data_IF_471210253528
#
_entry.id   IF_471210253528
#
_cell.length_a   1.000
_cell.length_b   1.000
_cell.length_c   1.000
_cell.angle_alpha   90.00
_cell.angle_beta   90.00
_cell.angle_gamma   90.00
#
_symmetry.space_group_name_H-M   'P 1'
#
loop_
_entity.id
_entity.type
_entity.pdbx_description
1 polymer ?
#
# COMPACT_ATOMS: atom_id res chain seq x y z
N UNK A 1 -2.40 -55.20 49.37
CA UNK A 1 -1.61 -54.26 48.38
C UNK A 1 -1.93 -53.52 47.53
N UNK A 2 -2.50 -52.34 47.81
CA UNK A 2 -2.94 -51.58 46.47
C UNK A 2 -2.37 -50.14 46.11
N UNK A 3 -1.67 -50.62 45.42
CA UNK A 3 -0.54 -49.33 44.71
C UNK A 3 -1.97 -48.11 43.94
N UNK A 4 -1.49 -46.93 44.63
CA UNK A 4 -2.28 -45.89 43.99
C UNK A 4 -1.36 -45.24 42.83
N UNK A 5 -2.18 -45.13 41.47
CA UNK A 5 -1.45 -44.48 40.92
C UNK A 5 -2.02 -42.94 40.86
N UNK A 6 -0.66 -41.96 41.41
CA UNK A 6 -1.03 -40.46 41.02
C UNK A 6 -0.80 -40.07 39.52
N UNK A 7 -1.61 -39.43 39.00
CA UNK A 7 -2.00 -38.88 37.47
C UNK A 7 -1.04 -37.31 38.26
N UNK A 8 -0.57 -37.24 37.29
CA UNK A 8 0.22 -36.06 36.97
C UNK A 8 -0.54 -34.83 36.08
N UNK A 9 -1.49 -34.32 36.70
CA UNK A 9 -2.05 -33.20 35.33
C UNK A 9 -1.20 -32.01 35.12
N UNK A 10 -0.51 -32.19 33.60
CA UNK A 10 0.30 -30.84 33.68
C UNK A 10 -1.11 -30.07 33.15
N UNK A 11 -1.37 -28.93 33.54
CA UNK A 11 -2.12 -27.45 33.84
C UNK A 11 -1.04 -26.52 32.44
N UNK A 12 -1.54 -26.78 31.23
CA UNK A 12 -1.21 -25.60 30.14
C UNK A 12 -1.61 -24.60 30.61
N UNK A 13 -1.44 -23.89 31.64
CA UNK A 13 -2.31 -22.19 31.21
C UNK A 13 -0.87 -21.41 30.57
N UNK A 14 -1.38 -21.37 29.00
CA UNK A 14 -0.71 -20.05 28.48
C UNK A 14 -0.99 -18.95 28.72
N UNK A 15 -0.60 -18.02 29.47
CA UNK A 15 -0.34 -17.08 29.75
C UNK A 15 -0.54 -16.34 28.71
N UNK A 16 -1.26 -15.80 27.87
CA UNK A 16 -1.52 -15.16 26.88
C UNK A 16 -1.09 -13.80 27.36
N UNK A 17 0.27 -13.27 27.05
CA UNK A 17 1.15 -11.94 27.59
C UNK A 17 -0.06 -11.17 27.06
N UNK A 18 -0.75 -10.35 27.79
CA UNK A 18 -0.92 -8.96 27.20
C UNK A 18 -0.45 -8.10 27.12
N UNK A 19 -0.04 -8.21 25.75
CA UNK A 19 0.89 -7.43 24.97
C UNK A 19 0.35 -6.37 24.08
N UNK A 20 -0.62 -5.84 24.76
CA UNK A 20 -0.73 -4.43 24.27
C UNK A 20 0.02 -3.16 24.63
N UNK A 21 0.34 -3.22 23.07
CA UNK A 21 1.19 -1.68 23.13
C UNK A 21 1.18 -0.70 23.16
N UNK A 22 1.59 0.03 24.35
CA UNK A 22 1.10 1.32 24.62
C UNK A 22 0.63 2.44 23.36
N UNK A 23 0.00 3.26 23.23
CA UNK A 23 -0.20 3.83 21.99
C UNK A 23 0.75 5.01 22.75
N UNK A 24 1.51 5.37 21.42
CA UNK A 24 2.09 6.98 21.54
C UNK A 24 2.20 7.81 20.08
N UNK A 25 2.32 8.95 20.81
CA UNK A 25 1.10 9.96 19.43
C UNK A 25 2.11 10.04 18.97
N UNK A 26 1.82 10.20 17.36
CA UNK A 26 2.79 10.75 16.65
C UNK A 26 2.03 12.30 16.20
N UNK A 27 3.09 13.25 15.51
CA UNK A 27 2.73 14.03 14.76
C UNK A 27 2.97 13.11 12.81
N UNK A 28 2.55 14.44 12.10
CA UNK A 28 2.46 14.39 10.34
C UNK A 28 3.66 14.04 10.76
N UNK A 29 4.76 15.10 10.36
CA UNK A 29 6.10 14.56 10.72
C UNK A 29 6.82 13.36 10.99
N UNK A 30 6.39 13.25 12.24
CA UNK A 30 6.93 12.08 12.90
C UNK A 30 6.83 10.92 12.55
N UNK A 31 5.06 10.51 11.83
CA UNK A 31 4.62 9.87 11.43
C UNK A 31 5.34 9.00 9.92
N UNK A 32 5.63 9.82 9.49
CA UNK A 32 6.37 10.14 7.65
C UNK A 32 7.22 9.87 7.85
N UNK A 33 8.50 9.94 9.22
CA UNK A 33 9.72 9.63 9.51
C UNK A 33 9.81 8.00 9.92
N UNK A 34 8.60 7.71 11.01
CA UNK A 34 8.91 6.60 11.66
C UNK A 34 8.07 5.25 10.47
N UNK A 35 7.45 5.83 9.52
CA UNK A 35 6.89 4.42 8.01
C UNK A 35 8.28 4.60 7.44
N UNK A 36 8.95 4.61 7.13
CA UNK A 36 10.28 4.91 6.58
C UNK A 36 10.41 4.68 4.95
N UNK A 37 10.42 3.64 4.57
CA UNK A 37 10.04 2.70 3.03
C UNK A 37 9.00 1.70 3.47
N UNK A 38 8.22 1.64 2.52
CA UNK A 38 7.82 0.28 2.50
C UNK A 38 7.60 -0.72 1.84
N UNK A 39 7.04 -2.03 2.13
CA UNK A 39 7.13 -3.14 1.27
C UNK A 39 5.76 -3.45 0.94
N UNK A 40 4.71 -3.95 0.05
CA UNK A 40 3.48 -4.30 -0.20
C UNK A 40 4.09 -6.14 0.00
N UNK A 41 2.96 -6.58 0.57
CA UNK A 41 2.41 -7.56 0.67
C UNK A 41 1.94 -8.43 -0.45
N UNK A 42 1.93 -8.05 -1.82
CA UNK A 42 1.17 -8.15 -2.65
C UNK A 42 0.77 -9.61 -3.18
N UNK A 43 0.19 -9.88 -3.64
CA UNK A 43 -0.67 -11.33 -4.47
C UNK A 43 -0.81 -12.38 -3.78
N UNK A 44 -1.19 -11.84 -2.03
CA UNK A 44 -0.98 -12.96 -1.12
C UNK A 44 -2.87 -12.50 -0.71
N UNK A 45 -3.15 -12.17 0.36
CA UNK A 45 -4.51 -12.21 1.17
C UNK A 45 -5.91 -11.47 -0.08
N UNK A 46 -5.26 -10.55 -0.79
CA UNK A 46 -5.86 -9.74 -2.36
C UNK A 46 -6.15 -10.92 -3.42
N UNK A 47 -5.08 -12.32 -2.96
CA UNK A 47 -5.70 -13.12 -4.50
C UNK A 47 -6.92 -13.60 -4.06
N UNK A 48 -7.51 -14.21 -5.14
CA UNK A 48 -8.95 -14.45 -5.06
C UNK A 48 -8.80 -15.52 -6.41
N UNK A 49 -10.36 -16.41 -6.13
CA UNK A 49 -10.49 -17.25 -7.53
C UNK A 49 -12.10 -17.55 -7.41
N UNK A 50 -12.57 -17.64 -8.43
CA UNK A 50 -13.93 -17.06 -8.09
C UNK A 50 -14.48 -16.77 -6.71
N UNK A 51 -13.94 -15.49 -6.86
CA UNK A 51 -15.03 -14.35 -5.44
C UNK A 51 -14.51 -15.47 -4.16
N UNK A 52 -13.50 -16.51 -4.45
CA UNK A 52 -13.27 -16.72 -2.61
C UNK A 52 -11.50 -16.10 -2.49
N UNK A 53 -11.25 -15.31 -2.05
CA UNK A 53 -9.52 -14.79 -1.46
C UNK A 53 -9.18 -16.25 -0.51
N UNK A 54 -8.00 -16.18 -1.50
CA UNK A 54 -6.86 -16.94 -0.72
C UNK A 54 -5.28 -16.57 -1.08
N UNK A 55 -4.85 -17.24 -0.27
CA UNK A 55 -3.41 -16.01 -0.08
C UNK A 55 -2.00 -16.98 -0.89
N UNK A 56 -2.50 -18.09 -1.55
CA UNK A 56 -1.80 -19.16 -2.30
C UNK A 56 -2.81 -19.09 -3.80
N UNK A 57 -3.87 -18.88 -4.22
CA UNK A 57 -3.97 -18.67 -5.42
C UNK A 57 -3.49 -18.42 -6.51
N UNK A 58 -2.62 -17.41 -6.09
CA UNK A 58 -1.86 -16.47 -7.18
C UNK A 58 -0.26 -17.19 -7.22
N UNK A 59 -0.43 -18.19 -6.75
CA UNK A 59 1.34 -19.29 -6.40
C UNK A 59 2.40 -19.08 -5.70
N UNK A 60 1.91 -17.77 -4.76
CA UNK A 60 2.76 -17.64 -3.64
C UNK A 60 2.61 -18.84 -2.85
N UNK A 61 3.48 -18.43 -1.66
CA UNK A 61 3.36 -19.53 -0.51
C UNK A 61 2.66 -18.68 0.46
N UNK A 62 1.78 -19.54 1.57
CA UNK A 62 1.70 -19.48 2.61
C UNK A 62 2.27 -18.47 3.20
N UNK A 63 1.99 -17.04 3.75
CA UNK A 63 2.68 -15.70 4.78
C UNK A 63 3.25 -16.07 5.95
N UNK A 64 4.57 -16.30 6.00
CA UNK A 64 5.02 -16.69 7.51
C UNK A 64 5.56 -15.27 7.89
N UNK A 65 6.00 -15.39 9.46
CA UNK A 65 6.71 -14.48 10.22
C UNK A 65 7.97 -14.51 9.94
N UNK A 66 8.69 -15.02 9.25
CA UNK A 66 10.03 -15.22 8.61
C UNK A 66 10.10 -14.30 7.53
N UNK A 67 9.29 -14.22 6.85
CA UNK A 67 9.43 -13.36 5.50
C UNK A 67 9.04 -11.92 5.99
N UNK A 68 8.14 -11.76 6.70
CA UNK A 68 8.04 -10.54 7.08
C UNK A 68 10.14 -10.00 8.46
N UNK A 69 9.99 -10.84 8.82
CA UNK A 69 11.83 -10.75 9.52
C UNK A 69 12.50 -10.47 8.32
N UNK A 70 12.59 -11.33 7.75
CA UNK A 70 13.93 -10.96 6.35
C UNK A 70 13.28 -9.74 5.35
N UNK A 71 12.13 -9.41 5.21
CA UNK A 71 11.90 -7.46 5.15
C UNK A 71 12.08 -6.52 6.08
N UNK A 72 11.65 -6.53 7.24
CA UNK A 72 12.45 -5.73 8.60
C UNK A 72 13.82 -5.71 8.16
N UNK A 73 14.71 -7.15 8.24
CA UNK A 73 16.54 -7.01 7.84
C UNK A 73 16.65 -6.34 7.09
N UNK A 74 16.31 -6.34 5.63
CA UNK A 74 16.76 -5.49 4.43
C UNK A 74 16.47 -3.95 4.81
N UNK A 75 15.91 -3.61 5.97
CA UNK A 75 15.44 -1.92 6.35
C UNK A 75 14.31 -1.29 5.78
N UNK A 76 13.06 -2.10 5.74
CA UNK A 76 11.48 -1.72 5.46
C UNK A 76 11.32 -1.44 7.00
N UNK A 77 10.34 -0.46 7.09
CA UNK A 77 9.86 -0.35 8.26
C UNK A 77 8.28 -0.24 8.23
N UNK A 78 7.88 -0.21 7.15
CA UNK A 78 6.03 -0.36 6.82
C UNK A 78 5.86 -1.47 5.84
N UNK A 79 4.61 -2.71 6.11
CA UNK A 79 4.13 -3.37 5.28
C UNK A 79 2.84 -2.88 5.01
N UNK A 80 2.60 -2.95 3.40
CA UNK A 80 1.40 -2.90 3.33
C UNK A 80 0.44 -3.95 2.94
N UNK A 81 -0.64 -4.62 3.48
CA UNK A 81 -0.74 -5.56 3.26
C UNK A 81 -2.22 -5.03 2.61
N UNK A 82 -2.35 -5.81 1.12
CA UNK A 82 -3.63 -5.77 0.82
C UNK A 82 -4.44 -7.27 0.70
N UNK A 83 -5.63 -6.69 1.27
CA UNK A 83 -6.74 -7.69 1.40
C UNK A 83 -8.22 -7.65 0.45
N UNK A 84 -8.45 -8.47 0.25
CA UNK A 84 -9.77 -8.83 -0.55
C UNK A 84 -10.85 -9.40 0.68
N UNK A 85 -12.29 -9.06 0.62
CA UNK A 85 -12.52 -9.58 1.24
C UNK A 85 -13.94 -10.26 0.83
N UNK A 86 -14.62 -9.78 -0.86
CA UNK A 86 -15.37 -10.65 -1.44
C UNK A 86 -16.63 -11.56 -0.90
N UNK A 87 -16.33 -13.00 -1.10
CA UNK A 87 -17.10 -13.78 -0.65
C UNK A 87 -17.23 -14.43 0.71
N UNK A 88 -15.95 -13.88 1.46
CA UNK A 88 -15.70 -13.90 2.90
C UNK A 88 -16.78 -13.08 3.32
N UNK A 89 -17.68 -12.29 2.96
CA UNK A 89 -18.67 -11.38 3.70
C UNK A 89 -20.19 -12.42 3.35
N UNK A 90 -20.97 -12.15 4.51
CA UNK A 90 -22.14 -13.06 4.15
C UNK A 90 -23.34 -12.33 3.60
N UNK A 91 -24.23 -12.92 3.37
CA UNK A 91 -25.29 -12.24 3.13
C UNK A 91 -26.02 -10.68 4.28
N UNK A 92 -26.47 -9.83 3.59
CA UNK A 92 -27.21 -8.78 4.38
C UNK A 92 -28.23 -9.15 4.99
N UNK A 93 -28.73 -8.58 6.49
CA UNK A 93 -28.43 -6.65 6.51
C UNK A 93 -26.86 -6.81 7.36
N UNK A 94 -26.51 -7.80 8.00
CA UNK A 94 -25.40 -7.61 8.71
C UNK A 94 -24.31 -7.99 8.10
N UNK A 95 -23.75 -8.38 6.80
CA UNK A 95 -23.16 -8.49 6.09
C UNK A 95 -21.66 -9.12 6.85
N UNK A 96 -21.65 -9.90 7.34
CA UNK A 96 -21.02 -10.52 8.59
C UNK A 96 -19.62 -11.37 7.83
N UNK A 97 -18.13 -10.85 7.90
CA UNK A 97 -16.83 -11.16 7.64
C UNK A 97 -16.97 -12.35 7.96
N UNK A 98 -16.55 -13.65 7.30
CA UNK A 98 -15.74 -14.85 8.00
C UNK A 98 -14.88 -14.52 9.46
N UNK A 99 -14.92 -15.32 10.17
CA UNK A 99 -14.20 -15.20 11.25
C UNK A 99 -12.81 -15.56 11.06
N UNK A 100 -12.68 -16.72 10.27
CA UNK A 100 -11.49 -17.64 9.66
C UNK A 100 -10.27 -16.89 9.35
N UNK A 101 -11.30 -16.23 8.19
CA UNK A 101 -10.50 -14.83 7.53
C UNK A 101 -9.81 -14.05 8.18
N UNK A 102 -10.93 -13.00 8.94
CA UNK A 102 -10.35 -12.18 9.82
C UNK A 102 -9.33 -12.70 10.95
N UNK A 103 -9.15 -13.89 11.35
CA UNK A 103 -8.55 -14.36 12.28
C UNK A 103 -7.00 -14.62 11.52
N UNK A 104 -6.65 -14.70 10.30
CA UNK A 104 -5.63 -15.05 9.07
C UNK A 104 -5.13 -13.28 8.97
N UNK A 105 -6.05 -12.75 8.88
CA UNK A 105 -5.76 -10.93 8.29
C UNK A 105 -5.41 -10.56 9.93
N UNK A 106 -5.52 -10.72 10.77
CA UNK A 106 -4.83 -10.32 12.37
C UNK A 106 -3.90 -10.90 12.57
N UNK A 107 -3.30 -12.18 12.33
CA UNK A 107 -2.57 -13.02 12.55
C UNK A 107 -1.09 -12.48 11.35
N UNK A 108 -1.25 -11.85 10.29
CA UNK A 108 -0.30 -11.34 9.50
C UNK A 108 -0.22 -10.14 9.74
N UNK A 109 -1.27 -9.14 10.32
CA UNK A 109 -0.81 -7.95 11.00
C UNK A 109 0.22 -7.82 12.18
N UNK A 110 -0.07 -9.04 13.19
CA UNK A 110 0.36 -9.16 13.82
C UNK A 110 1.99 -9.24 14.27
N UNK A 111 2.58 -10.42 12.92
CA UNK A 111 4.08 -10.79 12.43
C UNK A 111 4.29 -9.22 12.22
N UNK A 112 3.45 -8.40 11.12
CA UNK A 112 4.24 -6.59 11.08
C UNK A 112 4.11 -6.30 12.32
N UNK A 113 3.23 -6.42 13.19
CA UNK A 113 3.34 -5.18 14.52
C UNK A 113 4.30 -5.45 15.37
N UNK A 114 4.39 -6.65 15.74
CA UNK A 114 5.06 -7.22 16.76
C UNK A 114 6.84 -7.57 16.37
N UNK A 115 6.67 -6.48 14.72
CA UNK A 115 8.11 -6.39 14.46
C UNK A 115 8.25 -4.95 14.47
N UNK A 116 7.60 -3.87 14.85
CA UNK A 116 7.77 -2.77 15.47
C UNK A 116 7.81 -1.70 13.94
N UNK A 117 7.08 -2.67 13.40
CA UNK A 117 6.60 -2.33 11.89
C UNK A 117 5.66 -1.14 11.81
N UNK A 118 5.22 -0.32 10.81
CA UNK A 118 3.80 -0.03 10.45
C UNK A 118 3.30 -1.10 9.79
N UNK A 119 1.68 -1.83 9.64
CA UNK A 119 1.22 -2.44 8.84
C UNK A 119 -0.24 -0.88 8.24
N UNK A 120 -0.16 -1.66 7.41
CA UNK A 120 -1.39 -0.60 6.53
C UNK A 120 -2.57 -2.01 5.55
N UNK A 121 -3.30 -1.82 6.43
CA UNK A 121 -4.87 -2.82 6.01
C UNK A 121 -5.65 -2.02 5.37
N UNK A 122 -5.77 -2.31 4.23
CA UNK A 122 -6.89 -2.06 3.35
C UNK A 122 -8.08 -3.16 1.98
N UNK A 123 -9.21 -2.86 1.43
CA UNK A 123 -9.99 -3.13 0.89
C UNK A 123 -9.44 -2.71 -0.56
N UNK A 124 -8.70 -4.38 -0.64
CA UNK A 124 -8.32 -4.50 -2.25
C UNK A 124 -9.31 -4.69 -3.27
N UNK A 125 -9.39 -6.28 -3.75
CA UNK A 125 -10.08 -6.70 -4.77
C UNK A 125 -10.84 -6.13 -4.95
N UNK A 126 -12.07 -6.03 -3.78
CA UNK A 126 -13.68 -5.79 -3.60
C UNK A 126 -13.90 -4.68 -4.70
N UNK A 127 -13.14 -3.99 -5.15
CA UNK A 127 -13.32 -2.38 -6.31
C UNK A 127 -13.02 -3.07 -7.55
N UNK A 128 -12.51 -4.08 -7.71
CA UNK A 128 -11.75 -4.37 -8.69
C UNK A 128 -12.81 -4.80 -9.55
N UNK A 129 -13.50 -3.82 -10.85
CA UNK A 129 -14.50 -4.99 -12.26
C UNK A 129 -14.23 -5.73 -13.02
N UNK A 130 -12.41 -6.36 -12.52
CA UNK A 130 -12.15 -7.61 -13.42
C UNK A 130 -12.19 -8.85 -12.47
N UNK A 131 -11.92 -8.73 -10.94
CA UNK A 131 -12.38 -9.41 -9.72
C UNK A 131 -13.74 -10.15 -9.96
N UNK A 132 -13.57 -11.56 -9.94
CA UNK A 132 -15.05 -12.05 -9.89
C UNK A 132 -15.71 -11.25 -8.35
N UNK A 133 -16.73 -11.33 -8.14
CA UNK A 133 -17.92 -11.30 -7.06
C UNK A 133 -17.40 -9.80 -6.54
N UNK A 134 -16.49 -9.33 -7.02
CA UNK A 134 -16.08 -7.53 -6.63
C UNK A 134 -17.37 -7.05 -6.70
N UNK A 135 -17.66 -6.17 -5.26
CA UNK A 135 -19.57 -5.56 -4.79
C UNK A 135 -18.75 -4.20 -4.71
N UNK A 136 -17.85 -3.93 -4.68
CA UNK A 136 -17.10 -2.02 -4.33
C UNK A 136 -16.92 -1.35 -5.48
N UNK A 137 -18.00 -1.19 -6.44
CA UNK A 137 -17.99 -0.60 -7.61
C UNK A 137 -18.81 0.88 -7.64
N UNK A 138 -17.97 2.05 -7.46
CA UNK A 138 -18.51 3.76 -7.62
C UNK A 138 -19.24 3.75 -9.00
N UNK A 139 -19.16 3.33 -9.98
CA UNK A 139 -20.11 3.43 -11.32
C UNK A 139 -21.52 2.99 -11.42
N UNK A 140 -21.68 2.29 -10.23
CA UNK A 140 -23.17 1.50 -9.95
C UNK A 140 -24.00 2.44 -9.85
N UNK A 141 -25.52 2.15 -10.56
CA UNK A 141 -26.76 3.46 -10.03
C UNK A 141 -27.28 3.49 -8.54
N UNK A 142 -27.87 4.54 -7.96
CA UNK A 142 -28.25 4.59 -7.37
C UNK A 142 -28.33 3.80 -5.91
N UNK A 143 -29.69 3.17 -6.60
CA UNK A 143 -30.26 1.42 -5.94
C UNK A 143 -29.22 1.02 -5.20
N UNK A 144 -28.23 0.51 -5.90
CA UNK A 144 -27.01 -0.37 -5.73
C UNK A 144 -26.40 0.50 -5.06
N UNK A 145 -25.77 1.60 -5.41
CA UNK A 145 -24.71 2.31 -4.10
C UNK A 145 -25.84 2.65 -2.90
N UNK A 146 -26.28 2.51 -2.45
CA UNK A 146 -27.36 2.55 -1.22
C UNK A 146 -26.66 1.49 -0.57
N UNK A 147 -26.93 0.30 -1.15
CA UNK A 147 -26.89 -1.09 -0.75
C UNK A 147 -25.00 -0.97 -0.71
N UNK A 148 -24.21 -0.82 -1.41
CA UNK A 148 -22.86 -0.62 -1.53
C UNK A 148 -22.57 -0.04 -0.38
N UNK A 149 -23.20 1.59 -0.01
CA UNK A 149 -22.41 2.12 1.18
C UNK A 149 -23.54 1.22 2.56
N UNK A 150 -24.13 1.02 3.00
CA UNK A 150 -24.48 0.37 3.83
C UNK A 150 -23.89 -0.80 4.02
N UNK A 151 -23.35 -1.95 3.31
CA UNK A 151 -22.66 -2.82 3.50
C UNK A 151 -20.82 -2.65 3.62
N UNK A 152 -20.81 -1.76 3.17
CA UNK A 152 -19.27 -1.06 2.90
C UNK A 152 -19.29 -0.52 4.59
N UNK A 153 -20.23 0.69 4.76
CA UNK A 153 -19.89 0.76 6.69
C UNK A 153 -20.02 -0.44 7.67
N UNK A 154 -21.14 -1.05 7.10
CA UNK A 154 -20.66 -2.70 8.28
C UNK A 154 -19.39 -3.17 7.93
N UNK A 155 -18.98 -3.91 6.68
CA UNK A 155 -17.93 -4.51 6.83
C UNK A 155 -16.89 -3.82 7.25
N UNK A 156 -16.31 -2.34 7.23
CA UNK A 156 -15.62 -1.11 8.01
C UNK A 156 -15.20 -1.36 9.56
N UNK A 157 -16.43 -1.44 10.61
CA UNK A 157 -16.84 -1.55 11.57
C UNK A 157 -16.59 -2.99 12.29
N UNK A 158 -16.54 -3.51 11.37
CA UNK A 158 -16.10 -5.21 11.42
C UNK A 158 -14.80 -5.01 11.88
N UNK A 159 -14.18 -4.85 10.47
CA UNK A 159 -12.81 -4.75 10.24
C UNK A 159 -11.83 -3.74 11.49
N UNK A 160 -12.73 -2.42 11.82
CA UNK A 160 -11.99 -1.43 12.81
C UNK A 160 -12.41 -1.73 14.08
N UNK A 161 -13.53 -2.82 14.54
CA UNK A 161 -13.45 -2.88 15.86
C UNK A 161 -12.89 -4.34 16.39
N UNK A 162 -12.43 -5.26 15.36
CA UNK A 162 -11.71 -6.58 15.07
C UNK A 162 -9.73 -5.60 15.87
N UNK A 163 -9.91 -4.78 15.48
CA UNK A 163 -8.56 -4.25 15.70
C UNK A 163 -8.21 -3.01 16.89
N UNK A 164 -9.62 -2.09 16.86
CA UNK A 164 -9.19 -1.08 17.90
C UNK A 164 -8.42 -0.58 18.58
N UNK A 165 -7.83 -2.19 19.65
CA UNK A 165 -6.66 -2.04 20.89
C UNK A 165 -5.31 -1.83 19.98
N UNK A 166 -5.43 -1.83 18.65
CA UNK A 166 -4.45 -1.93 18.17
C UNK A 166 -3.28 -0.39 18.35
N UNK A 167 -2.05 -0.09 18.28
CA UNK A 167 -1.44 0.84 18.63
C UNK A 167 -1.09 1.90 17.72
N UNK A 168 -0.34 2.67 17.46
CA UNK A 168 -0.14 3.39 16.05
C UNK A 168 0.35 3.08 14.58
N UNK A 169 1.12 1.55 15.35
CA UNK A 169 1.92 1.08 14.28
C UNK A 169 0.37 0.25 13.18
N UNK A 170 -0.16 0.34 13.60
CA UNK A 170 -1.32 -0.23 12.12
C UNK A 170 -2.51 1.21 11.88
N UNK A 171 -2.10 0.78 10.78
CA UNK A 171 -2.98 1.98 9.49
C UNK A 171 -4.03 1.55 9.01
N UNK A 172 -5.51 1.96 8.90
CA UNK A 172 -6.49 1.41 8.24
C UNK A 172 -6.21 2.69 6.47
N UNK A 173 -6.16 1.41 5.24
CA UNK A 173 -6.85 2.28 4.12
C UNK A 173 -8.30 1.97 3.38
N UNK A 174 -8.84 3.05 3.16
CA UNK A 174 -10.08 2.55 3.08
C UNK A 174 -10.44 1.72 1.97
N UNK A 175 -9.83 1.94 0.66
CA UNK A 175 -10.01 1.08 -0.59
C UNK A 175 -8.34 1.00 -1.67
N UNK A 176 -8.30 0.78 -2.66
CA UNK A 176 -7.49 0.60 -3.46
C UNK A 176 -7.46 1.32 -4.47
N UNK A 177 -7.53 1.21 -6.21
CA UNK A 177 -7.62 1.81 -6.79
C UNK A 177 -9.22 1.78 -7.41
N UNK A 178 -9.85 2.60 -6.87
CA UNK A 178 -11.38 2.61 -7.28
C UNK A 178 -11.49 3.52 -8.23
N UNK A 179 -12.06 3.34 -9.41
CA UNK A 179 -12.49 3.79 -10.65
C UNK A 179 -14.10 3.11 -11.32
N UNK A 180 -14.32 3.43 -12.56
CA UNK A 180 -15.27 3.16 -13.58
C UNK A 180 -14.84 2.08 -14.51
N UNK A 181 -13.37 1.39 -14.44
CA UNK A 181 -12.91 0.50 -15.57
C UNK A 181 -12.52 1.00 -16.88
N UNK A 182 -12.93 2.40 -16.50
CA UNK A 182 -12.54 3.16 -17.62
C UNK A 182 -11.26 4.52 -17.27
N UNK A 183 -10.26 4.49 -18.20
CA UNK A 183 -8.77 4.86 -17.83
C UNK A 183 -8.52 6.63 -17.95
N UNK A 184 -9.60 6.49 -18.82
CA UNK A 184 -10.05 7.86 -19.84
C UNK A 184 -10.22 9.04 -17.79
N UNK A 185 -10.66 10.19 -18.38
CA UNK A 185 -10.75 11.36 -17.08
C UNK A 185 -12.14 10.98 -15.51
N UNK A 186 -11.89 11.14 -14.97
CA UNK A 186 -12.98 10.53 -14.00
C UNK A 186 -14.26 10.76 -14.07
N UNK A 187 -15.42 9.86 -13.67
CA UNK A 187 -16.68 10.50 -13.90
C UNK A 187 -17.48 10.94 -12.70
N UNK A 188 -17.72 12.24 -12.49
CA UNK A 188 -17.97 13.11 -11.86
C UNK A 188 -19.23 12.10 -10.69
N UNK A 189 -19.90 11.59 -10.74
CA UNK A 189 -20.86 10.74 -10.32
C UNK A 189 -20.26 9.85 -9.68
N UNK A 190 -19.39 8.50 -10.28
CA UNK A 190 -18.51 7.62 -9.60
C UNK A 190 -17.58 8.24 -8.34
N UNK A 191 -16.35 9.05 -8.85
CA UNK A 191 -15.73 10.17 -7.75
C UNK A 191 -16.74 10.91 -6.96
N UNK A 192 -18.13 10.85 -6.66
CA UNK A 192 -18.66 11.21 -5.89
C UNK A 192 -18.87 10.24 -5.09
N UNK A 193 -19.17 9.36 -5.71
CA UNK A 193 -19.24 7.73 -4.78
C UNK A 193 -17.96 7.71 -3.85
N UNK A 194 -16.70 7.67 -4.93
CA UNK A 194 -15.42 7.40 -4.15
C UNK A 194 -15.51 8.14 -2.87
N UNK A 195 -16.01 9.73 -3.04
CA UNK A 195 -15.88 10.42 -1.89
C UNK A 195 -16.95 10.19 -0.39
N UNK A 196 -17.68 9.69 -1.05
CA UNK A 196 -18.99 9.02 -0.21
C UNK A 196 -18.19 7.96 0.39
N UNK A 197 -17.55 6.71 0.04
CA UNK A 197 -17.10 5.63 0.82
C UNK A 197 -16.13 6.10 1.56
N UNK A 198 -15.08 7.26 1.31
CA UNK A 198 -14.42 7.75 2.36
C UNK A 198 -14.39 8.01 3.05
N UNK A 199 -16.03 8.99 3.05
CA UNK A 199 -16.77 9.47 4.54
C UNK A 199 -17.14 8.33 5.34
N UNK A 200 -17.94 7.60 4.97
CA UNK A 200 -18.27 6.27 5.75
C UNK A 200 -17.67 5.67 6.54
N UNK A 201 -16.27 5.27 5.71
CA UNK A 201 -14.50 5.07 6.28
C UNK A 201 -14.48 5.22 7.51
N UNK A 202 -14.15 6.67 7.33
CA UNK A 202 -13.91 7.40 8.35
C UNK A 202 -14.81 7.33 9.64
N UNK A 203 -15.76 7.64 9.29
CA UNK A 203 -17.02 7.58 10.23
C UNK A 203 -17.29 6.52 11.21
N UNK A 204 -17.22 5.24 9.62
CA UNK A 204 -17.69 3.92 10.75
C UNK A 204 -16.17 3.55 11.73
N UNK A 205 -14.64 3.79 11.02
CA UNK A 205 -13.69 3.46 11.92
C UNK A 205 -13.82 4.31 13.08
N UNK A 206 -13.98 5.53 13.54
CA UNK A 206 -14.43 6.49 14.56
C UNK A 206 -15.23 6.13 15.32
N UNK A 207 -16.67 5.64 15.08
CA UNK A 207 -17.49 5.06 15.93
C UNK A 207 -17.13 3.83 16.98
N UNK A 208 -15.92 3.41 16.36
CA UNK A 208 -15.19 1.89 16.97
C UNK A 208 -14.75 2.26 18.15
N UNK A 209 -14.13 3.66 18.71
CA UNK A 209 -13.91 3.87 19.90
C UNK A 209 -12.15 3.51 19.70
N UNK A 210 -12.40 3.28 20.99
CA UNK A 210 -10.51 3.08 21.29
C UNK A 210 -9.12 3.55 20.90
N UNK A 211 -7.99 3.08 20.68
CA UNK A 211 -7.34 3.27 19.70
C UNK A 211 -7.92 4.55 18.28
N UNK A 212 -9.28 3.28 17.44
CA UNK A 212 -9.44 3.74 16.73
C UNK A 212 -10.02 5.71 16.49
N UNK A 213 -10.27 6.12 17.20
CA UNK A 213 -10.55 7.63 17.65
C UNK A 213 -9.05 8.42 17.15
N UNK A 214 -8.43 7.99 17.08
CA UNK A 214 -6.70 8.32 17.07
C UNK A 214 -5.89 7.88 15.94
N UNK A 215 -6.40 6.72 15.42
CA UNK A 215 -5.28 6.07 14.39
C UNK A 215 -5.63 7.11 13.10
N UNK A 216 -4.26 6.65 12.74
CA UNK A 216 -4.12 7.55 10.89
C UNK A 216 -4.68 6.94 10.37
N UNK A 217 -5.58 7.35 9.72
CA UNK A 217 -6.70 6.83 8.04
C UNK A 217 -6.12 7.37 6.45
N UNK A 218 -5.69 6.35 5.99
CA UNK A 218 -5.20 6.46 4.57
C UNK A 218 -6.45 6.61 3.31
N UNK A 219 -6.73 7.55 2.38
CA UNK A 219 -7.51 7.55 2.07
C UNK A 219 -6.91 8.26 0.38
N UNK A 220 -7.47 7.40 -0.82
CA UNK A 220 -7.51 7.18 -2.36
C UNK A 220 -8.46 8.33 -2.89
N UNK A 221 -7.74 8.77 -3.33
CA UNK A 221 -9.12 9.35 -4.80
C UNK A 221 -8.86 8.66 -5.60
N UNK A 222 -9.52 8.86 -6.56
CA UNK A 222 -10.26 8.38 -8.39
C UNK A 222 -8.47 7.36 -8.62
N UNK A 223 -8.84 6.15 -8.39
CA UNK A 223 -7.81 5.15 -9.50
C UNK A 223 -6.36 5.29 -8.43
N UNK A 224 -6.06 5.93 -7.06
CA UNK A 224 -5.11 6.55 -6.93
C UNK A 224 -3.70 7.36 -7.90
N UNK A 225 -4.59 7.87 -8.39
CA UNK A 225 -3.77 8.75 -9.90
C UNK A 225 -3.86 9.99 -9.17
N UNK A 226 -2.26 10.62 -9.06
CA UNK A 226 -1.85 11.91 -8.54
C UNK A 226 -2.31 12.89 -9.03
N UNK A 227 -2.64 13.05 -10.75
CA UNK A 227 -3.15 13.95 -11.06
C UNK A 227 -5.10 14.10 -10.71
N UNK A 228 -5.36 12.93 -10.75
CA UNK A 228 -6.96 13.03 -10.25
C UNK A 228 -7.45 13.34 -8.71
N UNK A 229 -5.88 13.32 -7.48
CA UNK A 229 -6.20 12.99 -6.23
C UNK A 229 -5.90 14.41 -6.01
N UNK A 230 -4.92 15.24 -6.76
CA UNK A 230 -4.56 16.77 -6.20
C UNK A 230 -4.69 17.46 -6.99
N UNK A 231 -5.38 17.47 -8.33
CA UNK A 231 -5.37 18.33 -9.60
C UNK A 231 -6.39 19.49 -9.23
N UNK A 232 -6.69 20.28 -9.28
CA UNK A 232 -7.26 21.59 -9.06
C UNK A 232 -8.78 21.43 -9.96
N UNK A 233 -8.79 20.50 -11.06
CA UNK A 233 -10.37 20.03 -11.87
C UNK A 233 -10.47 18.95 -11.55
N UNK A 234 -10.64 18.64 -10.44
CA UNK A 234 -10.90 17.32 -10.42
C UNK A 234 -11.45 17.17 -8.76
N UNK A 235 -12.72 16.44 -8.29
CA UNK A 235 -13.69 16.43 -7.46
C UNK A 235 -12.89 15.85 -5.88
N UNK A 236 -11.78 15.62 -5.60
CA UNK A 236 -10.83 14.92 -4.35
C UNK A 236 -11.63 15.41 -3.58
N UNK A 237 -12.65 14.80 -2.20
CA UNK A 237 -12.67 15.65 -0.66
C UNK A 237 -12.11 14.70 0.17
N UNK A 238 -11.09 15.61 0.83
CA UNK A 238 -11.07 15.25 2.20
C UNK A 238 -12.02 14.68 3.04
N UNK A 239 -12.51 13.85 3.70
CA UNK A 239 -13.73 13.95 4.59
C UNK A 239 -13.71 15.02 5.65
N UNK A 240 -14.83 14.83 6.50
CA UNK A 240 -14.67 15.72 7.62
C UNK A 240 -14.01 14.60 9.07
N UNK A 241 -13.58 14.86 10.07
CA UNK A 241 -12.96 13.59 11.05
C UNK A 241 -13.83 14.60 11.97
N UNK A 242 -14.50 13.99 12.32
CA UNK A 242 -15.19 14.57 13.68
C UNK A 242 -15.35 13.51 14.66
N UNK A 243 -15.22 12.38 14.62
CA UNK A 243 -15.19 11.42 15.67
C UNK A 243 -13.29 11.50 16.09
N UNK A 244 -12.59 12.35 15.25
CA UNK A 244 -11.21 12.05 15.88
C UNK A 244 -11.25 12.73 17.11
N UNK A 245 -9.98 11.97 18.27
CA UNK A 245 -9.79 12.85 19.58
C UNK A 245 -8.54 13.05 19.69
N UNK A 246 -7.26 12.84 18.72
CA UNK A 246 -6.05 13.45 18.83
C UNK A 246 -6.27 14.52 18.39
N UNK A 247 -4.75 15.40 19.26
CA UNK A 247 -4.92 16.33 18.43
C UNK A 247 -4.31 16.32 17.50
N UNK A 248 -4.70 17.63 16.55
CA UNK A 248 -4.38 17.71 14.62
C UNK A 248 -5.09 16.61 13.86
N UNK A 249 -4.46 16.41 12.60
CA UNK A 249 -5.03 15.82 11.55
C UNK A 249 -4.87 14.40 11.86
N UNK A 250 -5.50 13.34 11.60
CA UNK A 250 -5.46 11.84 11.44
C UNK A 250 -5.49 10.84 9.97
N UNK A 251 -5.78 12.25 8.76
CA UNK A 251 -6.31 11.45 7.74
C UNK A 251 -4.86 11.77 6.93
N UNK A 252 -4.47 10.76 6.35
CA UNK A 252 -3.26 10.61 5.20
C UNK A 252 -4.34 10.36 3.88
N UNK A 253 -3.28 10.93 2.65
CA UNK A 253 -3.48 10.31 0.96
C UNK A 253 -3.16 9.29 0.69
N UNK A 254 -3.71 8.73 -0.08
CA UNK A 254 -2.98 7.41 -0.53
C UNK A 254 -3.15 7.83 -2.35
N UNK A 255 -1.67 7.80 -2.80
CA UNK A 255 -1.64 7.43 -4.38
C UNK A 255 -0.33 6.70 -4.83
N UNK A 256 -0.74 5.97 -6.16
CA UNK A 256 0.52 5.11 -6.71
C UNK A 256 0.54 5.76 -7.87
N UNK A 257 2.28 5.19 -7.82
CA UNK A 257 3.01 5.28 -8.67
C UNK A 257 3.67 4.58 -10.06
N UNK A 258 3.05 4.76 -11.32
CA UNK A 258 3.98 3.88 -12.34
C UNK A 258 4.34 4.40 -13.39
N UNK A 259 4.70 5.92 -13.18
CA UNK A 259 4.99 6.44 -14.85
C UNK A 259 6.32 6.76 -14.63
N UNK A 260 6.45 6.80 -16.11
CA UNK A 260 5.52 6.41 -17.26
C UNK A 260 4.98 4.81 -17.64
N UNK A 261 4.30 4.22 -17.67
CA UNK A 261 3.73 2.83 -17.98
C UNK A 261 4.57 2.15 -18.73
N UNK A 262 4.51 2.63 -19.86
CA UNK A 262 5.82 2.05 -20.66
C UNK A 262 7.01 1.49 -19.94
N UNK A 263 7.46 2.45 -19.65
CA UNK A 263 9.11 2.30 -18.56
C UNK A 263 8.86 0.70 -17.32
N UNK A 264 7.60 1.23 -16.48
CA UNK A 264 7.43 0.32 -15.63
C UNK A 264 6.66 -0.87 -15.26
N UNK A 265 5.52 -0.59 -16.26
CA UNK A 265 4.90 -2.27 -16.58
C UNK A 265 4.32 -2.50 -18.11
N UNK A 266 4.63 -1.57 -19.04
CA UNK A 266 3.99 -2.33 -20.37
C UNK A 266 5.51 -3.51 -20.51
N UNK A 267 4.92 -4.67 -21.46
CA UNK A 267 5.19 -5.81 -21.53
C UNK A 267 5.19 -6.12 -22.69
N UNK A 268 4.93 -5.05 -23.57
CA UNK A 268 4.43 -5.14 -25.40
C UNK A 268 5.79 -4.47 -25.99
N UNK A 269 5.70 -4.56 -27.03
CA UNK A 269 6.66 -3.62 -28.08
C UNK A 269 6.76 -2.41 -27.82
N UNK A 270 5.85 -1.44 -27.28
CA UNK A 270 5.87 -0.26 -26.91
C UNK A 270 6.84 -0.34 -25.32
N UNK A 271 6.52 -1.08 -24.82
CA UNK A 271 8.19 -1.29 -23.41
C UNK A 271 9.30 -0.76 -23.44
N UNK A 272 9.30 0.38 -22.55
CA UNK A 272 10.85 0.63 -22.60
C UNK A 272 11.60 0.78 -21.79
N UNK A 273 13.25 0.22 -21.74
CA UNK A 273 14.16 0.27 -20.92
C UNK A 273 15.02 1.19 -20.19
N UNK A 274 14.86 2.32 -20.66
CA UNK A 274 15.96 3.40 -20.49
C UNK A 274 15.33 4.24 -19.56
N UNK A 275 15.39 5.21 -19.04
CA UNK A 275 14.92 5.63 -18.08
C UNK A 275 15.99 7.24 -17.29
N UNK A 276 15.74 8.34 -17.92
CA UNK A 276 16.13 9.51 -16.43
C UNK A 276 17.22 9.87 -17.78
N UNK A 277 17.93 10.92 -17.36
CA UNK A 277 19.06 11.85 -18.26
C UNK A 277 20.56 10.96 -18.69
N UNK A 278 20.55 9.47 -18.21
CA UNK A 278 21.10 8.92 -18.34
C UNK A 278 20.54 7.73 -19.65
N UNK A 279 19.43 7.83 -20.57
CA UNK A 279 18.93 7.09 -21.62
C UNK A 279 19.21 7.52 -22.68
N UNK A 280 19.82 6.54 -23.16
CA UNK A 280 20.53 6.97 -24.86
C UNK A 280 19.76 6.33 -25.87
N UNK A 281 18.65 5.66 -25.43
CA UNK A 281 17.89 4.78 -26.59
C UNK A 281 16.67 3.76 -25.39
N UNK A 282 15.48 3.61 -26.22
CA UNK A 282 14.53 3.46 -25.88
C UNK A 282 13.62 3.91 -24.44
N UNK A 283 13.74 5.04 -24.53
CA UNK A 283 13.08 5.60 -23.73
C UNK A 283 11.60 6.88 -23.95
N UNK A 284 10.77 7.47 -23.17
CA UNK A 284 9.88 7.92 -23.30
C UNK A 284 10.22 9.46 -23.24
N UNK A 285 9.49 10.38 -23.94
CA UNK A 285 9.64 11.46 -23.80
C UNK A 285 9.41 12.38 -22.94
N UNK A 286 8.49 11.85 -22.14
CA UNK A 286 7.32 12.28 -20.72
C UNK A 286 8.20 11.19 -19.52
N UNK A 287 7.37 11.63 -18.40
CA UNK A 287 7.68 10.54 -17.59
C UNK A 287 8.96 10.38 -16.77
N UNK A 288 10.11 11.91 -16.77
CA UNK A 288 11.33 11.84 -16.52
C UNK A 288 11.42 12.41 -15.54
N UNK A 289 12.52 12.57 -14.72
CA UNK A 289 13.21 13.39 -13.43
C UNK A 289 12.22 14.49 -13.17
N UNK A 290 11.99 15.32 -14.52
CA UNK A 290 11.18 16.58 -14.29
C UNK A 290 10.23 16.29 -13.60
N UNK A 291 9.29 15.37 -14.57
CA UNK A 291 7.69 15.67 -14.41
C UNK A 291 7.31 14.43 -12.74
N UNK A 292 8.76 13.36 -12.43
CA UNK A 292 9.02 13.16 -10.47
C UNK A 292 8.58 14.34 -9.79
N UNK A 293 10.18 14.91 -10.11
CA UNK A 293 10.05 16.33 -9.07
C UNK A 293 8.82 17.17 -9.24
N UNK A 294 7.88 16.93 -10.39
CA UNK A 294 7.07 18.47 -10.79
C UNK A 294 5.66 17.42 -9.35
N UNK A 295 5.26 16.02 -9.68
CA UNK A 295 4.32 15.46 -9.21
C UNK A 295 4.52 15.44 -7.21
N UNK A 296 5.69 15.15 -7.23
CA UNK A 296 6.04 15.20 -5.67
C UNK A 296 5.92 16.75 -5.05
N UNK A 297 6.21 17.29 -5.92
CA UNK A 297 5.83 18.66 -5.64
C UNK A 297 4.35 18.91 -4.97
N UNK A 298 4.02 19.43 -6.36
CA UNK A 298 2.26 19.21 -6.34
C UNK A 298 1.81 18.41 -4.81
N UNK A 299 2.00 16.79 -5.11
CA UNK A 299 2.04 16.12 -3.51
C UNK A 299 1.93 17.33 -2.09
N UNK A 300 3.45 17.72 -1.79
CA UNK A 300 3.46 18.29 -0.50
C UNK A 300 2.50 19.85 -0.46
N UNK A 301 2.61 20.37 -2.19
CA UNK A 301 1.31 21.25 -1.95
C UNK A 301 0.08 21.40 -1.68
N UNK A 302 -0.34 20.47 -1.67
CA UNK A 302 -2.04 20.46 -1.84
C UNK A 302 -2.01 19.55 -0.41
N UNK A 303 -1.18 18.92 0.04
CA UNK A 303 -1.67 17.92 0.98
C UNK A 303 -0.24 18.17 2.26
N UNK A 304 0.69 17.82 1.80
CA UNK A 304 1.49 17.98 3.23
C UNK A 304 1.99 18.99 3.87
N UNK A 305 2.18 20.19 2.85
CA UNK A 305 1.76 21.43 3.33
C UNK A 305 0.83 21.70 4.49
N UNK A 306 0.07 20.68 4.36
CA UNK A 306 -1.39 21.71 4.82
C UNK A 306 -2.03 20.18 5.83
N UNK A 307 -0.76 19.93 6.19
CA UNK A 307 -1.32 18.85 7.39
C UNK A 307 -1.44 17.82 7.21
N UNK A 308 -1.96 17.12 6.01
CA UNK A 308 -1.82 15.41 5.84
C UNK A 308 -1.07 14.43 4.89
N UNK A 309 -0.51 13.90 5.57
CA UNK A 309 0.69 13.08 5.03
C UNK A 309 0.55 12.52 4.47
N UNK A 310 1.47 12.28 3.01
CA UNK A 310 1.02 11.25 1.90
C UNK A 310 2.07 10.12 1.70
N UNK A 311 0.79 9.15 1.23
CA UNK A 311 2.06 7.78 1.07
C UNK A 311 1.36 7.72 -0.36
N UNK A 312 2.80 6.93 -1.10
CA UNK A 312 2.37 6.36 -2.28
C UNK A 312 2.72 4.84 -2.12
N UNK A 313 1.12 4.14 -1.64
CA UNK A 313 1.08 3.34 -1.66
C UNK A 313 1.36 1.78 -2.70
N UNK A 314 1.81 1.99 -3.52
CA UNK A 314 2.41 1.41 -5.05
C UNK A 314 3.33 2.41 -5.85
N UNK A 315 4.50 1.73 -5.81
CA UNK A 315 5.29 1.62 -6.76
C UNK A 315 6.03 0.35 -7.15
N UNK A 316 6.53 0.93 -8.64
CA UNK A 316 7.65 -0.43 -8.86
C UNK A 316 8.16 -0.61 -10.39
N UNK A 317 8.77 -1.18 -11.08
CA UNK A 317 8.92 -1.79 -12.16
C UNK A 317 9.49 -3.06 -12.39
N UNK A 318 8.73 -3.84 -13.22
CA UNK A 318 8.62 -4.86 -13.24
C UNK A 318 9.95 -5.56 -13.96
N UNK A 319 10.65 -6.44 -13.63
CA UNK A 319 11.72 -7.17 -14.11
C UNK A 319 11.79 -7.80 -16.03
N UNK A 320 12.73 -7.05 -16.96
CA UNK A 320 12.81 -6.75 -17.73
C UNK A 320 13.87 -7.79 -18.19
N UNK A 321 14.88 -7.46 -17.13
CA UNK A 321 16.31 -8.32 -17.62
C UNK A 321 16.61 -9.45 -18.42
N UNK A 322 15.82 -10.24 -18.64
CA UNK A 322 15.58 -11.38 -19.84
C UNK A 322 15.82 -11.10 -21.47
N UNK A 323 15.17 -9.56 -21.53
CA UNK A 323 15.02 -9.07 -22.92
C UNK A 323 16.22 -8.32 -23.21
N UNK A 324 16.49 -8.06 -21.99
CA UNK A 324 17.03 -6.35 -21.52
C UNK A 324 18.43 -6.38 -20.72
N UNK A 325 19.34 -6.83 -20.62
CA UNK A 325 20.60 -7.35 -19.53
C UNK A 325 20.56 -6.01 -18.94
N UNK A 326 20.82 -4.65 -19.40
CA UNK A 326 21.00 -3.51 -18.44
C UNK A 326 19.97 -2.90 -18.18
N UNK A 327 18.50 -3.39 -17.96
CA UNK A 327 17.27 -2.58 -17.35
C UNK A 327 17.27 -2.49 -16.31
N UNK A 328 17.87 -3.53 -14.96
CA UNK A 328 18.16 -3.67 -13.72
C UNK A 328 18.71 -2.30 -13.52
N UNK A 329 19.57 -2.21 -14.01
CA UNK A 329 20.69 -0.51 -13.82
C UNK A 329 19.40 0.63 -13.66
N UNK A 330 18.81 0.98 -14.89
CA UNK A 330 17.93 1.85 -14.85
C UNK A 330 16.36 1.84 -13.93
N UNK A 331 16.23 0.14 -13.91
CA UNK A 331 15.24 -0.29 -12.84
C UNK A 331 15.59 0.56 -11.58
N UNK A 332 16.61 0.35 -11.05
CA UNK A 332 17.14 0.60 -9.61
C UNK A 332 17.49 2.05 -9.77
N UNK A 333 17.91 2.87 -11.06
CA UNK A 333 18.04 4.50 -11.06
C UNK A 333 16.39 5.18 -10.77
N UNK A 334 15.74 4.85 -11.35
CA UNK A 334 13.84 5.16 -11.27
C UNK A 334 13.79 4.98 -10.08
N UNK A 335 13.98 4.25 -8.96
CA UNK A 335 13.23 3.90 -8.43
C UNK A 335 13.78 4.38 -6.95
N UNK A 336 15.43 4.65 -6.94
CA UNK A 336 16.00 5.38 -5.95
C UNK A 336 16.03 6.59 -6.40
N UNK A 337 15.58 7.26 -7.68
CA UNK A 337 15.11 9.09 -7.88
C UNK A 337 13.59 9.15 -7.40
N UNK A 338 12.90 8.08 -7.68
CA UNK A 338 11.23 8.43 -7.00
C UNK A 338 11.32 8.46 -5.54
N UNK A 339 12.00 7.70 -4.54
CA UNK A 339 12.13 7.51 -3.39
C UNK A 339 12.86 8.97 -2.89
N UNK A 340 13.98 9.20 -3.51
CA UNK A 340 14.82 10.56 -3.36
C UNK A 340 13.82 11.67 -3.15
N UNK A 341 12.94 12.19 -4.69
CA UNK A 341 11.90 12.92 -4.79
C UNK A 341 10.94 12.94 -3.66
N UNK A 342 10.34 12.05 -3.47
CA UNK A 342 9.03 11.50 -2.55
C UNK A 342 9.81 12.23 -1.34
N UNK A 343 10.70 11.42 -0.71
CA UNK A 343 11.21 12.19 0.65
C UNK A 343 11.69 13.23 0.54
N UNK A 344 12.31 13.84 0.19
CA UNK A 344 12.16 15.46 0.08
C UNK A 344 11.00 16.22 0.33
N UNK A 345 9.71 15.70 -0.01
CA UNK A 345 9.33 16.27 -0.14
C UNK A 345 7.57 15.74 0.80
N UNK A 346 8.13 15.16 1.50
CA UNK A 346 7.91 14.64 2.96
C UNK A 346 6.62 13.23 2.38
N UNK A 347 6.54 12.57 1.24
CA UNK A 347 5.91 11.63 0.55
C UNK A 347 6.70 10.16 1.51
N UNK A 348 6.09 9.26 2.07
CA UNK A 348 6.36 7.59 1.95
C UNK A 348 6.13 6.79 0.84
N UNK A 349 6.71 5.88 0.31
CA UNK A 349 7.29 5.27 -0.81
C UNK A 349 6.73 3.95 -0.57
N UNK A 350 6.09 3.01 -0.80
CA UNK A 350 5.74 1.51 -0.54
C UNK A 350 5.70 0.87 -1.94
N UNK A 351 7.02 0.41 -1.84
CA UNK A 351 7.44 -0.77 -2.99
C UNK A 351 6.32 -2.17 -3.57
N UNK A 352 5.77 -1.82 -4.50
CA UNK A 352 4.96 -3.26 -4.73
C UNK A 352 6.47 -4.22 -5.22
N UNK A 353 6.09 -5.32 -4.37
CA UNK A 353 6.05 -6.51 -4.62
C UNK A 353 5.47 -7.73 -4.72
N UNK A 354 5.00 -8.42 -5.68
CA UNK A 354 4.07 -9.28 -6.09
C UNK A 354 3.89 -11.03 -5.86
N UNK A 355 5.39 -11.25 -4.88
CA UNK A 355 5.86 -12.40 -5.01
C UNK A 355 6.40 -13.42 -6.05
N UNK A 356 6.40 -12.57 -7.45
CA UNK A 356 7.29 -13.15 -8.59
C UNK A 356 8.09 -12.49 -8.87
N UNK A 357 9.23 -13.56 -9.02
CA UNK A 357 10.50 -13.02 -8.82
C UNK A 357 11.30 -14.05 -10.56
N UNK A 358 11.71 -12.99 -11.45
CA UNK A 358 11.93 -12.96 -12.53
C UNK A 358 11.08 -12.06 -13.99
N UNK A 359 11.26 -12.52 -15.37
CA UNK A 359 10.61 -11.84 -16.09
C UNK A 359 9.15 -11.24 -15.98
N UNK A 360 9.08 -10.29 -15.86
CA UNK A 360 7.53 -9.51 -15.85
C UNK A 360 7.23 -9.59 -14.24
N UNK A 361 8.07 -9.75 -13.05
CA UNK A 361 7.97 -9.75 -11.86
C UNK A 361 7.96 -8.20 -11.32
N UNK A 362 7.43 -7.90 -9.97
CA UNK A 362 8.07 -7.10 -8.70
C UNK A 362 9.16 -7.65 -7.93
N UNK A 363 8.67 -9.24 -7.62
CA UNK A 363 9.39 -9.36 -6.40
C UNK A 363 10.46 -9.09 -6.38
N UNK A 364 11.39 -9.36 -4.72
CA UNK A 364 12.51 -8.78 -4.91
C UNK A 364 13.23 -9.61 -3.62
N UNK A 365 12.09 -10.67 -3.25
CA UNK A 365 12.57 -11.84 -2.05
C UNK A 365 11.53 -13.18 -2.61
N UNK A 366 12.39 -14.33 -3.08
CA UNK A 366 12.06 -15.46 -2.79
C UNK A 366 11.22 -15.46 -1.59
N UNK A 367 9.36 -15.92 -1.89
CA UNK A 367 8.59 -16.16 -0.67
C UNK A 367 8.54 -17.51 -0.11
N UNK A 368 9.84 -18.42 -1.01
CA UNK A 368 9.68 -20.15 -0.60
C UNK A 368 10.71 -20.02 0.03
N UNK A 369 12.09 -19.36 0.42
CA UNK A 369 13.25 -19.42 0.84
C UNK A 369 13.89 -18.27 1.05
N UNK A 370 13.22 -17.56 1.67
CA UNK A 370 13.85 -16.18 1.26
C UNK A 370 15.07 -15.09 1.12
N UNK A 371 15.39 -15.84 0.37
CA UNK A 371 16.36 -15.62 -0.72
C UNK A 371 16.13 -14.00 -1.28
N UNK A 372 17.21 -13.29 -1.17
CA UNK A 372 17.24 -11.94 -1.81
C UNK A 372 17.48 -11.69 -3.46
N UNK A 373 16.35 -11.90 -4.38
CA UNK A 373 16.61 -11.58 -5.18
C UNK A 373 17.11 -10.33 -6.16
N UNK A 374 17.04 -9.36 -5.68
CA UNK A 374 16.97 -8.46 -6.08
C UNK A 374 17.97 -6.85 -5.15
N UNK A 375 19.26 -7.16 -4.88
CA UNK A 375 19.80 -6.91 -3.91
C UNK A 375 20.32 -5.40 -4.36
N UNK A 376 20.35 -5.02 -5.55
CA UNK A 376 21.09 -3.92 -5.91
C UNK A 376 19.85 -2.84 -5.90
N UNK A 377 18.66 -3.27 -6.37
CA UNK A 377 17.22 -2.48 -6.05
C UNK A 377 17.32 -2.25 -5.04
N UNK A 378 17.12 -3.14 -3.75
CA UNK A 378 17.08 -2.89 -2.32
C UNK A 378 17.84 -1.60 -2.06
N UNK A 379 19.46 -2.06 -2.29
CA UNK A 379 20.60 -1.21 -1.91
C UNK A 379 20.11 -0.05 -2.19
N UNK A 380 19.61 0.77 -3.80
CA UNK A 380 19.60 1.76 -4.06
C UNK A 380 17.90 2.74 -3.78
N UNK A 381 17.00 1.72 -3.36
CA UNK A 381 16.64 2.57 -2.31
C UNK A 381 16.46 2.54 -1.10
N UNK A 382 17.51 1.65 -0.23
CA UNK A 382 17.93 2.15 1.47
C UNK A 382 19.03 3.37 0.78
N UNK A 383 19.69 3.62 0.00
CA UNK A 383 20.38 4.70 -0.09
C UNK A 383 19.56 5.95 -0.37
N UNK A 384 18.69 5.88 -1.21
CA UNK A 384 17.94 7.29 -0.91
C UNK A 384 16.93 7.49 0.29
N UNK A 385 16.23 6.60 1.06
CA UNK A 385 15.96 6.84 2.07
C UNK A 385 16.70 7.12 3.33
N UNK A 386 17.92 6.77 3.47
CA UNK A 386 18.87 7.14 4.41
C UNK A 386 19.73 8.50 3.95
N UNK A 387 19.90 8.18 3.35
CA UNK A 387 20.70 9.45 2.43
C UNK A 387 20.51 11.02 2.76
N UNK A 388 21.18 12.02 2.65
CA UNK A 388 20.25 13.23 2.70
C UNK A 388 20.19 13.54 1.34
N UNK A 389 19.35 14.93 1.60
CA UNK A 389 18.72 15.21 0.09
C UNK A 389 19.78 15.74 -0.64
N UNK A 390 21.23 15.89 -1.12
CA UNK A 390 21.92 16.88 -1.28
C UNK A 390 22.80 15.47 -2.26
N UNK A 391 22.54 14.58 -1.51
CA UNK A 391 23.64 13.20 -2.20
C UNK A 391 23.11 12.89 -3.75
N UNK A 392 23.87 12.48 -4.47
CA UNK A 392 24.07 12.51 -6.11
C UNK A 392 23.76 10.48 -5.96
N UNK A 393 22.80 10.23 -7.03
CA UNK A 393 22.22 8.88 -6.82
C UNK A 393 23.62 8.33 -8.34
N UNK A 394 23.86 7.12 -7.84
CA UNK A 394 24.84 6.88 -8.90
C UNK A 394 24.36 6.51 -10.10
N UNK A 395 24.88 6.97 -11.14
CA UNK A 395 24.44 6.70 -12.52
C UNK A 395 24.82 5.15 -12.62
N UNK A 396 23.78 4.33 -13.67
CA UNK A 396 23.59 3.42 -14.41
C UNK A 396 24.46 2.46 -15.04
N UNK A 397 25.73 1.74 -14.35
CA UNK A 397 26.43 1.23 -14.66
C UNK A 397 26.81 1.01 -16.45
N UNK A 398 27.83 1.67 -16.21
CA UNK A 398 28.37 1.74 -18.42
C UNK A 398 27.50 2.90 -18.97
N UNK A 399 26.85 3.91 -18.04
CA UNK A 399 26.07 5.07 -18.71
C UNK A 399 26.92 6.49 -17.87
N UNK A 400 26.86 7.23 -18.83
CA UNK A 400 26.78 8.74 -18.61
C UNK A 400 26.01 9.66 -19.11
N UNK A 401 26.00 11.10 -18.44
CA UNK A 401 24.72 11.67 -18.25
C UNK A 401 24.90 12.18 -19.77
N UNK A 402 23.88 12.29 -20.70
CA UNK A 402 23.39 12.59 -22.00
C UNK A 402 22.56 13.80 -22.42
N UNK A 403 21.31 13.78 -21.18
CA UNK A 403 20.99 14.84 -21.06
C UNK A 403 21.14 16.10 -19.96
N UNK A 404 20.74 16.93 -20.76
CA UNK A 404 20.70 18.38 -19.40
C UNK A 404 18.80 18.13 -19.14
N UNK A 405 19.01 18.05 -17.22
CA UNK A 405 17.40 18.22 -16.72
C UNK A 405 17.23 19.12 -17.26
N UNK A 406 15.46 19.44 -17.83
CA UNK A 406 14.92 20.37 -18.80
C UNK A 406 15.04 21.03 -16.54
N UNK A 407 15.15 22.59 -16.60
CA UNK A 407 15.24 22.90 -15.71
C UNK A 407 13.57 23.84 -15.26
N UNK A 408 13.11 23.11 -14.31
CA UNK A 408 11.44 23.63 -13.92
C UNK A 408 11.69 25.16 -14.21
N UNK A 409 10.57 25.35 -15.51
CA UNK A 409 10.89 27.19 -15.96
C UNK A 409 9.68 27.87 -15.00
#
# INVERSE_FOLDING_TARGET
MTAAVAGCGKNSDSEAKDTAKKWTELDQTQITEAMGLGWNLGNQLEASSGGLPSETCWGNPEITKELIDTIKAQGFKTVRIPVSYLDMIGDGPDYKIDTDWLDRVQEVVDYVVNNDMFAIVNMHGDGYYTVDHSWLLCAEDDDKQTEIKDKYGKVWTQIADRFKDYDQHLIFESMNEEFNNDYGKPDEKAYDNINAYNQIFVDSVRATGSNNEKRWLLLPGWNTNIEYTAGDDYNFKIPTDKGCKADGKRIMISVHYYDPFNFTIDENKTAKTQWGKYAVKNYDNWGQEDYVDSQMALLNEKFVSQGYPVVIGEFGAQDKTEKFADYNEFRRYWSEYLIKAAKKNGVVCVYWDNGYNGNKGFGIINRFDYTITQPDLIAGMMRAINSTDDYEIPSPAGYTEVRKSAKAS
#
